data_IF_464788117103
#
_entry.id   IF_464788117103
#
_cell.length_a   1.000
_cell.length_b   1.000
_cell.length_c   1.000
_cell.angle_alpha   90.00
_cell.angle_beta   90.00
_cell.angle_gamma   90.00
#
_symmetry.space_group_name_H-M   'P 1'
#
loop_
_entity.id
_entity.type
_entity.pdbx_description
1 polymer ?
#
# COMPACT_ATOMS: atom_id res chain seq x y z
N UNK A 1 -5.21 -24.49 -1.73
CA UNK A 1 -6.79 -23.57 -1.53
C UNK A 1 -6.84 -22.70 -0.27
N UNK A 2 -7.17 -21.72 -0.38
CA UNK A 2 -6.95 -20.86 1.12
C UNK A 2 -8.62 -20.55 1.86
N UNK A 3 -9.05 -21.67 2.77
CA UNK A 3 -10.66 -21.47 3.31
C UNK A 3 -10.80 -19.94 4.22
N UNK A 4 -11.66 -19.05 4.27
CA UNK A 4 -11.82 -17.94 4.62
C UNK A 4 -13.27 -18.02 5.45
N UNK A 5 -13.08 -16.91 6.16
CA UNK A 5 -14.66 -16.72 6.68
C UNK A 5 -15.04 -14.85 6.46
N UNK A 6 -15.96 -14.73 5.90
CA UNK A 6 -15.92 -13.18 5.59
C UNK A 6 -16.75 -12.41 6.57
N UNK A 7 -15.77 -11.29 6.95
CA UNK A 7 -15.93 -10.42 7.92
C UNK A 7 -16.50 -9.29 7.91
N UNK A 8 -16.25 -8.51 6.53
CA UNK A 8 -17.38 -7.71 5.76
C UNK A 8 -18.09 -8.19 4.53
N UNK A 9 -19.54 -7.57 4.51
CA UNK A 9 -20.27 -6.89 3.52
C UNK A 9 -19.35 -6.55 2.10
N UNK A 10 -19.62 -7.50 0.98
CA UNK A 10 -19.50 -6.94 -0.17
C UNK A 10 -20.59 -7.05 -1.26
N UNK A 11 -21.36 -5.86 -1.60
CA UNK A 11 -22.31 -6.15 -2.34
C UNK A 11 -21.00 -5.88 -4.23
N UNK A 12 -21.63 -7.03 -5.12
CA UNK A 12 -21.32 -7.36 -6.34
C UNK A 12 -21.60 -5.98 -7.39
N UNK A 13 -20.21 -5.18 -7.81
CA UNK A 13 -20.78 -4.21 -8.84
C UNK A 13 -21.01 -4.54 -10.40
N UNK A 14 -20.65 -5.75 -10.92
CA UNK A 14 -20.76 -6.48 -11.98
C UNK A 14 -20.50 -7.85 -12.02
N UNK A 15 -20.60 -8.58 -12.85
CA UNK A 15 -21.01 -9.96 -13.05
C UNK A 15 -19.65 -10.84 -12.65
N UNK A 16 -18.47 -9.79 -12.29
CA UNK A 16 -17.02 -10.75 -12.37
C UNK A 16 -16.71 -10.80 -10.78
N UNK A 17 -17.58 -10.48 -9.64
CA UNK A 17 -17.21 -10.08 -8.42
C UNK A 17 -18.78 -10.72 -7.74
N UNK A 18 -17.79 -11.74 -6.85
CA UNK A 18 -18.48 -12.48 -5.78
C UNK A 18 -19.40 -11.45 -4.58
N UNK A 19 -20.51 -11.64 -4.68
CA UNK A 19 -21.50 -10.93 -3.45
C UNK A 19 -20.87 -11.95 -2.15
N UNK A 20 -20.87 -10.97 -0.87
CA UNK A 20 -19.97 -11.54 0.21
C UNK A 20 -21.30 -11.32 0.99
N UNK A 21 -21.51 -12.44 2.02
CA UNK A 21 -22.13 -12.06 3.30
C UNK A 21 -21.45 -12.11 4.53
N UNK A 22 -21.49 -11.36 5.67
CA UNK A 22 -20.79 -11.91 6.98
C UNK A 22 -20.64 -13.71 7.07
N UNK A 23 -20.00 -14.00 7.75
CA UNK A 23 -20.06 -15.62 8.53
C UNK A 23 -19.87 -16.43 7.13
N UNK A 24 -20.38 -15.95 5.54
CA UNK A 24 -20.28 -16.71 4.34
C UNK A 24 -18.38 -17.56 4.82
N UNK A 25 -18.48 -18.64 3.78
CA UNK A 25 -17.03 -19.32 3.98
C UNK A 25 -16.65 -19.39 2.68
N UNK A 26 -15.82 -18.81 1.94
CA UNK A 26 -15.39 -18.72 0.72
C UNK A 26 -13.61 -19.04 0.60
N UNK A 27 -13.39 -20.19 -0.62
CA UNK A 27 -12.21 -20.74 -0.86
C UNK A 27 -11.84 -19.42 -1.69
N UNK A 28 -10.79 -19.22 -1.28
CA UNK A 28 -9.82 -18.33 -2.16
C UNK A 28 -8.97 -19.37 -2.89
N UNK A 29 -8.70 -18.84 -4.37
CA UNK A 29 -8.14 -19.56 -4.98
C UNK A 29 -6.60 -18.53 -5.86
N UNK A 30 -6.92 -17.46 -6.03
CA UNK A 30 -5.80 -16.15 -6.14
C UNK A 30 -6.03 -15.23 -5.58
N UNK A 31 -4.98 -14.36 -5.03
CA UNK A 31 -4.60 -13.51 -4.82
C UNK A 31 -3.96 -12.31 -5.65
N UNK A 32 -4.81 -11.00 -6.17
CA UNK A 32 -3.91 -10.41 -6.83
C UNK A 32 -3.27 -9.15 -5.73
N UNK A 33 -2.04 -8.72 -6.61
CA UNK A 33 -1.58 -7.42 -5.85
C UNK A 33 -2.41 -6.27 -5.14
N UNK A 34 -3.45 -5.93 -5.76
CA UNK A 34 -4.64 -4.91 -6.09
C UNK A 34 -5.07 -5.05 -4.76
N UNK A 35 -5.03 -6.22 -3.99
CA UNK A 35 -5.77 -6.77 -2.90
C UNK A 35 -7.27 -7.40 -3.56
N UNK A 36 -7.82 -7.88 -4.56
CA UNK A 36 -8.59 -8.34 -4.92
C UNK A 36 -7.72 -9.84 -5.21
N UNK A 37 -9.24 -10.67 -4.29
CA UNK A 37 -8.98 -12.15 -4.13
C UNK A 37 -9.86 -12.79 -4.78
N UNK A 38 -9.65 -13.75 -5.78
CA UNK A 38 -10.42 -14.64 -7.21
C UNK A 38 -10.77 -15.86 -6.09
N UNK A 39 -12.63 -16.27 -5.85
CA UNK A 39 -12.66 -17.11 -4.88
C UNK A 39 -14.52 -17.55 -5.48
N UNK A 40 -14.46 -18.97 -4.75
CA UNK A 40 -16.18 -18.94 -4.44
C UNK A 40 -16.64 -19.40 -3.23
N UNK A 41 -17.70 -19.18 -3.47
CA UNK A 41 -18.08 -19.68 -1.55
C UNK A 41 -18.28 -21.19 -1.80
N UNK A 42 -18.62 -21.50 -0.17
CA UNK A 42 -18.38 -22.92 -0.33
C UNK A 42 -19.90 -23.77 -0.37
N UNK A 43 -19.33 -24.73 -1.65
CA UNK A 43 -21.08 -25.42 -1.73
C UNK A 43 -21.26 -24.53 -3.04
N UNK A 44 -20.74 -23.77 -3.47
CA UNK A 44 -21.30 -23.22 -4.92
C UNK A 44 -19.93 -23.31 -5.80
N UNK A 45 -20.14 -23.60 -7.18
CA UNK A 45 -19.20 -23.36 -7.95
C UNK A 45 -18.79 -22.07 -8.91
N UNK A 46 -19.72 -21.06 -8.56
CA UNK A 46 -19.65 -19.96 -9.49
C UNK A 46 -18.84 -18.72 -9.01
N UNK A 47 -17.32 -18.51 -9.71
CA UNK A 47 -16.09 -18.28 -9.07
C UNK A 47 -16.38 -16.62 -9.69
N UNK A 48 -15.51 -15.49 -8.36
CA UNK A 48 -15.65 -14.08 -8.56
C UNK A 48 -14.79 -13.39 -8.24
N UNK A 49 -14.22 -12.18 -8.03
CA UNK A 49 -13.42 -11.58 -7.14
C UNK A 49 -14.09 -10.74 -6.07
N UNK A 50 -13.69 -10.43 -4.86
CA UNK A 50 -13.75 -9.81 -3.84
C UNK A 50 -13.03 -9.06 -3.64
N UNK A 51 -12.98 -7.90 -2.33
CA UNK A 51 -11.91 -7.26 -1.45
C UNK A 51 -11.44 -8.48 -0.45
N UNK A 52 -10.17 -8.33 -0.76
CA UNK A 52 -9.31 -9.30 0.38
C UNK A 52 -9.61 -9.06 1.62
N UNK A 53 -9.94 -7.74 1.87
CA UNK A 53 -10.02 -7.15 3.56
C UNK A 53 -11.36 -7.62 3.86
N UNK A 54 -12.07 -8.30 3.62
CA UNK A 54 -13.45 -8.42 3.42
C UNK A 54 -13.57 -10.06 4.31
N UNK A 55 -12.59 -10.74 4.38
CA UNK A 55 -12.42 -12.33 4.48
C UNK A 55 -11.10 -12.34 5.58
N UNK A 56 -11.23 -12.98 6.22
CA UNK A 56 -10.09 -13.90 7.49
C UNK A 56 -9.88 -15.46 7.30
N UNK A 57 -8.41 -15.76 7.26
CA UNK A 57 -8.60 -17.17 7.44
C UNK A 57 -8.90 -18.25 8.12
N UNK A 58 -9.67 -18.83 8.22
CA UNK A 58 -10.29 -19.85 9.47
C UNK A 58 -9.25 -20.39 10.40
N UNK A 59 -8.16 -20.85 9.53
CA UNK A 59 -6.61 -20.97 10.41
C UNK A 59 -6.34 -20.31 11.51
N UNK A 60 -7.56 -19.82 12.58
CA UNK A 60 -6.69 -18.78 13.69
C UNK A 60 -8.22 -18.47 14.27
N UNK A 61 -9.36 -18.50 13.76
CA UNK A 61 -10.80 -18.17 13.49
C UNK A 61 -11.44 -18.14 14.88
N UNK A 62 -10.80 -17.40 16.38
CA UNK A 62 -11.88 -17.38 17.66
C UNK A 62 -12.93 -16.50 17.70
N UNK A 63 -14.14 -16.84 17.15
CA UNK A 63 -15.60 -15.66 17.38
C UNK A 63 -15.65 -14.46 17.98
N UNK A 64 -14.77 -14.88 19.55
CA UNK A 64 -15.17 -13.89 20.62
C UNK A 64 -13.79 -13.11 21.34
N UNK A 65 -13.00 -13.22 20.00
CA UNK A 65 -11.93 -12.16 20.34
C UNK A 65 -11.56 -10.72 18.87
N UNK A 66 -12.25 -10.24 18.57
CA UNK A 66 -12.08 -9.11 17.40
C UNK A 66 -13.05 -7.87 17.81
N UNK A 67 -12.93 -7.08 19.02
CA UNK A 67 -13.00 -6.13 19.25
C UNK A 67 -11.85 -4.83 19.61
N UNK A 68 -10.56 -4.95 18.82
CA UNK A 68 -9.41 -4.18 18.96
C UNK A 68 -8.84 -3.86 17.45
N UNK A 69 -9.24 -3.62 16.66
CA UNK A 69 -9.03 -2.86 15.43
C UNK A 69 -9.98 -2.05 15.20
N UNK A 70 -10.07 -0.69 15.60
CA UNK A 70 -10.25 0.68 15.08
C UNK A 70 -9.10 1.86 14.93
N UNK A 71 -9.00 2.06 13.45
CA UNK A 71 -7.86 2.89 13.37
C UNK A 71 -8.63 4.66 13.57
N UNK A 72 -8.07 5.42 14.14
CA UNK A 72 -8.37 7.31 14.57
C UNK A 72 -8.58 8.11 15.83
N UNK A 73 -8.02 7.86 16.38
CA UNK A 73 -8.20 9.53 17.03
C UNK A 73 -7.21 9.98 17.34
N UNK A 74 -6.22 10.58 16.85
CA UNK A 74 -5.59 12.10 17.05
C UNK A 74 -4.72 12.47 15.84
N UNK A 75 -5.66 13.78 15.68
CA UNK A 75 -5.04 15.39 14.80
C UNK A 75 -5.67 16.15 15.72
N UNK A 76 -5.22 17.23 15.53
CA UNK A 76 -3.62 18.27 15.29
C UNK A 76 -3.11 19.06 16.28
N UNK A 77 -1.90 19.44 15.66
CA UNK A 77 -1.92 21.12 16.17
C UNK A 77 0.24 21.15 15.31
N UNK A 78 -0.27 22.33 14.79
CA UNK A 78 1.04 22.78 13.77
C UNK A 78 1.50 23.99 14.51
N UNK A 79 3.01 23.98 14.47
CA UNK A 79 3.63 24.79 13.81
C UNK A 79 3.71 26.22 14.86
N UNK A 80 5.16 26.45 15.16
CA UNK A 80 6.04 27.46 15.14
C UNK A 80 7.06 27.54 15.48
N UNK A 81 8.10 27.63 14.57
CA UNK A 81 9.36 27.92 14.84
C UNK A 81 9.51 29.36 14.55
N UNK A 82 10.89 29.88 15.54
CA UNK A 82 11.76 31.15 15.00
C UNK A 82 12.74 31.14 16.00
N UNK A 83 14.24 31.38 15.48
CA UNK A 83 15.28 31.27 15.91
C UNK A 83 15.69 32.54 16.37
N UNK A 84 16.13 33.02 17.85
CA UNK A 84 17.28 34.07 17.71
C UNK A 84 18.08 33.99 19.29
N UNK A 85 19.32 34.67 19.04
CA UNK A 85 20.23 34.49 19.84
C UNK A 85 20.06 35.16 21.10
N UNK A 86 21.30 34.28 21.86
CA UNK A 86 22.48 35.38 22.75
C UNK A 86 22.06 35.41 24.37
N UNK A 87 23.00 34.74 25.22
CA UNK A 87 23.30 35.66 26.64
C UNK A 87 22.70 35.58 28.14
N UNK A 88 23.14 34.92 28.79
CA UNK A 88 23.47 35.03 29.89
C UNK A 88 22.85 35.68 31.10
N UNK A 89 22.64 35.00 32.20
CA UNK A 89 22.56 35.30 33.54
C UNK A 89 21.01 34.64 33.97
N UNK A 90 20.97 34.27 35.73
CA UNK A 90 21.79 34.08 36.60
C UNK A 90 21.28 33.24 37.23
N UNK A 91 21.91 32.49 38.30
CA UNK A 91 21.70 31.73 39.50
C UNK A 91 21.80 32.55 40.95
N UNK A 92 20.05 31.95 41.44
CA UNK A 92 19.91 32.77 42.34
C UNK A 92 20.96 32.54 43.70
N UNK A 93 21.58 33.63 44.56
CA UNK A 93 22.11 33.83 45.95
C UNK A 93 21.20 33.47 47.42
N UNK A 94 21.98 32.37 47.66
CA UNK A 94 21.22 32.27 48.98
C UNK A 94 22.91 32.45 50.03
N UNK A 95 22.49 33.62 51.34
CA UNK A 95 23.51 33.86 51.98
C UNK A 95 24.30 33.35 52.89
N UNK A 96 25.37 32.98 53.09
CA UNK A 96 26.09 32.37 54.41
C UNK A 96 25.84 33.45 55.78
N UNK A 97 24.90 32.56 56.69
CA UNK A 97 25.77 32.94 58.22
C UNK A 97 25.19 31.76 59.01
N UNK A 98 26.51 31.18 59.90
CA UNK A 98 26.57 30.06 60.33
C UNK A 98 26.83 30.66 61.61
N UNK A 99 25.79 30.16 62.95
CA UNK A 99 26.13 29.25 64.04
C UNK A 99 25.94 28.17 64.25
N UNK A 100 26.52 26.47 64.50
CA UNK A 100 26.20 26.01 65.21
C UNK A 100 26.33 24.76 63.44
N UNK A 101 27.85 24.29 63.56
CA UNK A 101 27.93 23.11 62.32
C UNK A 101 28.02 22.01 63.31
N UNK A 102 26.88 21.15 63.72
CA UNK A 102 27.64 19.90 63.70
C UNK A 102 27.57 19.12 62.18
N UNK A 103 29.10 18.39 62.09
CA UNK A 103 29.40 18.37 60.65
C UNK A 103 28.97 17.18 60.61
N UNK A 104 27.90 16.61 59.95
CA UNK A 104 27.74 15.28 59.24
C UNK A 104 28.07 15.60 58.05
N UNK A 105 28.92 14.70 57.47
CA UNK A 105 29.63 14.66 56.08
C UNK A 105 28.68 13.72 55.54
N UNK A 106 27.91 14.70 54.07
CA UNK A 106 27.41 13.67 53.12
C UNK A 106 28.31 13.36 52.36
N UNK A 107 27.85 12.17 52.28
CA UNK A 107 29.07 11.32 51.50
C UNK A 107 28.97 11.23 49.82
N UNK A 108 29.82 12.04 49.82
CA UNK A 108 30.38 12.05 48.27
C UNK A 108 30.56 10.81 47.95
N UNK A 109 30.39 10.17 46.79
CA UNK A 109 30.65 9.02 46.10
C UNK A 109 32.46 8.86 45.97
N UNK A 110 32.86 8.18 47.03
CA UNK A 110 34.52 8.51 47.11
C UNK A 110 34.80 7.27 46.80
N UNK A 111 35.29 6.63 45.29
CA UNK A 111 35.93 5.34 45.50
C UNK A 111 36.70 5.19 46.45
N UNK A 112 36.83 4.80 47.42
CA UNK A 112 37.65 3.85 48.26
C UNK A 112 38.72 2.87 48.00
N UNK A 113 39.28 3.43 47.26
CA UNK A 113 40.89 2.60 47.21
C UNK A 113 41.41 1.88 48.11
N UNK A 114 40.61 0.75 48.78
CA UNK A 114 41.27 -0.43 49.72
C UNK A 114 40.10 -1.55 49.81
N UNK A 115 39.65 -2.05 49.14
CA UNK A 115 39.23 -3.62 49.06
C UNK A 115 40.35 -4.43 48.37
N UNK A 116 40.47 -5.24 49.32
CA UNK A 116 41.59 -6.40 48.44
C UNK A 116 40.93 -6.77 46.83
N UNK A 117 40.99 -6.54 45.76
CA UNK A 117 40.90 -6.30 44.48
C UNK A 117 42.00 -7.88 43.81
N UNK A 118 41.85 -9.04 44.41
CA UNK A 118 41.91 -10.61 43.62
C UNK A 118 40.84 -10.55 43.07
N UNK A 119 40.56 -10.23 42.00
CA UNK A 119 39.47 -10.03 41.15
C UNK A 119 40.53 -9.29 39.92
N UNK A 120 40.29 -10.96 38.93
CA UNK A 120 41.15 -10.01 37.94
C UNK A 120 41.31 -8.97 37.01
N UNK A 121 42.02 -7.98 37.04
CA UNK A 121 42.06 -6.47 36.25
C UNK A 121 41.43 -6.78 34.76
N UNK A 122 41.92 -7.74 34.56
CA UNK A 122 41.41 -8.56 33.08
C UNK A 122 40.03 -8.78 32.78
N UNK A 123 39.25 -9.07 33.84
CA UNK A 123 37.77 -9.31 33.90
C UNK A 123 37.26 -8.23 33.03
N UNK A 124 37.18 -7.10 33.95
CA UNK A 124 36.81 -5.46 33.31
C UNK A 124 36.98 -5.09 32.22
N UNK A 125 38.57 -5.30 32.05
CA UNK A 125 38.46 -4.70 30.45
C UNK A 125 38.38 -5.58 29.49
N UNK A 126 38.04 -7.14 29.38
CA UNK A 126 37.27 -8.06 28.89
C UNK A 126 35.83 -7.49 28.59
N UNK A 127 35.19 -6.96 29.69
CA UNK A 127 33.64 -7.12 29.37
C UNK A 127 33.38 -5.45 28.79
N UNK A 128 34.34 -4.85 28.59
CA UNK A 128 34.54 -3.59 27.92
C UNK A 128 34.85 -3.75 26.61
N UNK A 129 36.07 -4.65 25.91
CA UNK A 129 36.38 -4.86 25.17
C UNK A 129 35.41 -5.39 24.30
N UNK A 130 34.64 -6.61 25.26
CA UNK A 130 33.48 -7.48 24.56
C UNK A 130 32.36 -6.13 24.10
N UNK A 131 31.88 -5.20 25.15
CA UNK A 131 31.07 -4.11 24.38
C UNK A 131 31.40 -3.65 23.38
N UNK A 132 32.65 -2.59 23.13
CA UNK A 132 33.02 -2.26 21.65
C UNK A 132 33.05 -2.66 20.98
N UNK A 133 33.36 -3.96 21.10
CA UNK A 133 32.90 -4.98 19.92
C UNK A 133 31.80 -4.85 19.25
N UNK A 134 31.33 -5.54 19.93
CA UNK A 134 29.83 -5.21 20.01
C UNK A 134 28.74 -4.08 19.50
N UNK A 135 29.20 -2.73 19.93
CA UNK A 135 28.67 -1.61 19.47
C UNK A 135 28.81 -1.19 17.82
N UNK A 136 31.04 -1.84 17.87
CA UNK A 136 31.11 -1.44 16.62
C UNK A 136 30.25 -2.78 15.56
N UNK A 137 29.85 -3.87 15.72
CA UNK A 137 28.95 -4.66 14.66
C UNK A 137 27.47 -4.25 14.87
N UNK A 138 27.01 -3.28 15.78
CA UNK A 138 25.63 -2.40 15.66
C UNK A 138 25.79 -1.46 14.46
N UNK A 139 27.28 -0.65 14.92
CA UNK A 139 27.39 0.35 13.91
C UNK A 139 27.67 -0.25 12.27
N UNK A 140 28.39 -1.07 12.05
CA UNK A 140 28.49 -1.71 10.60
C UNK A 140 27.03 -2.02 10.32
N UNK A 141 25.79 -3.06 11.13
CA UNK A 141 24.64 -3.25 10.59
C UNK A 141 23.91 -2.19 10.83
N UNK A 142 24.14 -1.10 10.93
CA UNK A 142 23.64 0.01 10.76
C UNK A 142 23.56 0.72 9.22
N UNK A 143 24.91 0.65 9.35
CA UNK A 143 25.51 1.60 7.65
C UNK A 143 25.41 0.71 6.71
N UNK A 144 25.51 -1.10 6.93
CA UNK A 144 24.87 -2.10 5.86
C UNK A 144 23.23 -1.78 6.11
N UNK A 145 22.36 -1.54 6.48
CA UNK A 145 20.76 -1.29 6.75
C UNK A 145 20.78 -0.15 5.72
N UNK A 146 21.35 0.99 5.95
CA UNK A 146 20.97 2.92 5.53
C UNK A 146 21.68 2.05 4.14
N UNK A 147 22.22 1.78 3.61
CA UNK A 147 22.97 1.04 1.99
C UNK A 147 22.14 0.26 1.26
N UNK A 148 21.17 -0.48 1.81
CA UNK A 148 20.33 -1.12 1.54
C UNK A 148 18.76 -0.52 1.42
N UNK A 149 18.39 0.54 2.59
CA UNK A 149 17.61 1.14 2.05
C UNK A 149 17.64 2.39 1.30
N UNK A 150 19.04 2.70 1.43
CA UNK A 150 19.31 3.59 -0.48
C UNK A 150 18.96 2.66 -2.02
N UNK A 151 19.64 1.29 -1.77
CA UNK A 151 19.02 0.90 -2.73
C UNK A 151 17.63 0.52 -3.14
N UNK A 152 16.80 -0.01 -2.14
CA UNK A 152 15.33 -0.22 -2.25
C UNK A 152 15.12 0.86 -2.59
N UNK A 153 15.09 2.12 -2.51
CA UNK A 153 14.74 3.55 -2.62
C UNK A 153 14.70 3.81 -4.25
N UNK A 154 16.05 3.28 -4.74
CA UNK A 154 16.47 3.84 -6.17
C UNK A 154 15.68 2.55 -6.84
N UNK A 155 15.07 1.58 -6.32
CA UNK A 155 15.10 0.38 -7.20
C UNK A 155 12.96 0.60 -7.61
N UNK A 156 12.41 0.96 -6.32
CA UNK A 156 11.32 1.66 -6.14
C UNK A 156 11.08 2.99 -7.58
N UNK A 157 12.39 4.41 -7.37
CA UNK A 157 11.90 4.60 -8.22
C UNK A 157 12.40 4.40 -9.58
N UNK A 158 12.98 3.42 -9.95
CA UNK A 158 12.92 2.53 -11.21
C UNK A 158 11.89 1.63 -11.67
N UNK A 159 11.19 1.26 -10.54
CA UNK A 159 9.85 0.58 -10.76
C UNK A 159 8.83 1.60 -10.99
N UNK A 160 8.65 2.61 -10.33
CA UNK A 160 7.68 3.36 -10.81
C UNK A 160 7.69 4.51 -11.98
N UNK A 161 9.43 4.27 -12.39
CA UNK A 161 9.56 5.11 -14.01
C UNK A 161 9.38 4.14 -15.07
N UNK A 162 9.37 2.82 -14.71
CA UNK A 162 8.74 1.81 -15.59
C UNK A 162 7.47 1.64 -15.95
N UNK A 163 6.91 1.77 -14.74
CA UNK A 163 5.03 1.52 -14.57
C UNK A 163 4.75 2.96 -15.30
N UNK A 164 5.22 3.99 -15.29
CA UNK A 164 4.96 5.17 -15.98
C UNK A 164 5.12 5.01 -17.71
N UNK A 165 6.19 4.68 -18.05
CA UNK A 165 6.35 4.23 -19.65
C UNK A 165 5.39 3.58 -20.04
N UNK A 166 5.35 2.37 -19.44
CA UNK A 166 3.95 1.09 -19.87
C UNK A 166 2.88 1.48 -20.16
N UNK A 167 2.53 2.44 -18.55
CA UNK A 167 0.93 3.06 -18.98
C UNK A 167 1.06 4.21 -19.94
N UNK A 168 2.16 5.29 -20.25
CA UNK A 168 2.20 5.72 -21.01
C UNK A 168 2.04 5.40 -22.87
N UNK A 169 2.54 3.98 -22.89
CA UNK A 169 2.59 2.91 -23.96
C UNK A 169 0.99 2.68 -24.16
N UNK A 170 0.60 1.96 -22.67
CA UNK A 170 -0.90 1.41 -23.32
C UNK A 170 -1.69 2.40 -23.53
N UNK A 171 -1.85 3.42 -22.87
CA UNK A 171 -2.59 4.53 -23.32
C UNK A 171 -2.32 5.35 -24.58
N UNK A 172 -1.02 5.28 -25.59
CA UNK A 172 -1.19 5.63 -26.63
C UNK A 172 -1.91 4.23 -27.42
N UNK A 173 -1.41 3.18 -27.18
CA UNK A 173 -1.97 1.85 -27.92
C UNK A 173 -3.57 2.42 -28.04
N UNK A 174 -4.10 2.46 -26.62
CA UNK A 174 -5.97 2.11 -26.51
C UNK A 174 -6.00 3.19 -27.75
N UNK A 175 -5.60 4.83 -27.12
CA UNK A 175 -6.35 5.95 -28.45
C UNK A 175 -5.81 5.44 -29.74
N UNK A 176 -5.06 4.91 -30.25
CA UNK A 176 -4.71 4.27 -31.68
C UNK A 176 -5.73 3.42 -31.89
N UNK A 177 -6.35 2.37 -31.15
CA UNK A 177 -7.53 1.56 -31.25
C UNK A 177 -8.94 2.21 -31.52
N UNK A 178 -8.92 3.57 -30.23
CA UNK A 178 -10.16 3.92 -30.35
C UNK A 178 -10.36 4.62 -31.93
N UNK A 179 -9.18 5.87 -32.14
CA UNK A 179 -9.00 6.15 -33.65
C UNK A 179 -9.20 5.29 -34.82
N UNK A 180 -8.90 3.93 -34.72
CA UNK A 180 -9.07 2.91 -35.73
C UNK A 180 -10.74 2.63 -35.71
N UNK A 181 -11.21 2.73 -34.91
CA UNK A 181 -12.52 2.18 -34.19
C UNK A 181 -13.30 2.96 -35.12
N UNK A 182 -13.46 4.31 -35.10
CA UNK A 182 -14.16 5.28 -35.43
C UNK A 182 -14.17 5.46 -36.63
N UNK A 183 -13.12 5.31 -37.44
CA UNK A 183 -12.57 4.85 -38.59
C UNK A 183 -12.99 3.58 -39.22
N UNK A 184 -13.72 2.79 -38.51
CA UNK A 184 -14.11 1.80 -39.15
C UNK A 184 -15.16 1.74 -39.16
N UNK A 185 -15.98 2.35 -38.25
CA UNK A 185 -17.24 2.40 -37.84
C UNK A 185 -17.97 3.65 -38.79
N UNK A 186 -16.89 4.83 -38.87
CA UNK A 186 -17.19 5.40 -40.79
C UNK A 186 -17.88 4.61 -41.67
N UNK A 187 -16.52 3.62 -42.20
CA UNK A 187 -16.29 3.10 -43.30
C UNK A 187 -17.42 2.21 -43.43
N UNK A 188 -17.92 1.33 -42.46
CA UNK A 188 -19.22 0.52 -42.17
C UNK A 188 -20.62 1.45 -42.61
N UNK A 189 -20.74 3.05 -42.35
CA UNK A 189 -22.07 3.53 -42.14
C UNK A 189 -21.90 3.35 -43.98
N UNK A 190 -20.55 4.36 -44.66
CA UNK A 190 -20.65 4.59 -45.98
C UNK A 190 -21.16 3.57 -46.60
N UNK A 191 -20.30 2.36 -46.60
CA UNK A 191 -20.87 1.22 -47.17
C UNK A 191 -22.43 0.99 -47.19
N UNK A 192 -22.48 1.10 -45.84
CA UNK A 192 -24.26 0.99 -45.55
C UNK A 192 -25.07 1.72 -46.78
N UNK A 193 -24.50 2.95 -46.58
CA UNK A 193 -25.32 3.83 -47.54
C UNK A 193 -25.20 3.63 -48.67
N UNK A 194 -24.34 3.52 -49.47
CA UNK A 194 -23.64 2.88 -50.95
C UNK A 194 -24.77 1.66 -51.27
N UNK A 195 -24.72 0.54 -50.47
CA UNK A 195 -25.90 -0.68 -49.98
C UNK A 195 -26.80 -0.33 -50.58
N UNK A 196 -27.73 0.85 -49.66
CA UNK A 196 -28.58 1.34 -49.81
C UNK A 196 -29.18 2.07 -50.92
N UNK A 197 -28.66 2.93 -51.42
CA UNK A 197 -28.72 3.74 -52.67
C UNK A 197 -28.70 2.68 -53.90
N UNK A 198 -28.30 1.91 -53.78
CA UNK A 198 -28.17 0.63 -54.87
C UNK A 198 -29.02 -0.35 -54.58
N UNK A 199 -29.22 -0.41 -53.86
CA UNK A 199 -30.63 -1.09 -53.93
C UNK A 199 -31.71 -0.25 -54.05
N UNK A 200 -31.99 0.95 -53.87
CA UNK A 200 -33.55 1.81 -53.79
C UNK A 200 -33.47 1.58 -54.93
N UNK A 201 -32.38 2.12 -55.87
CA UNK A 201 -32.03 2.54 -57.43
C UNK A 201 -32.71 1.04 -58.44
N UNK A 202 -32.38 0.23 -57.82
CA UNK A 202 -32.66 -1.45 -58.55
C UNK A 202 -34.25 -1.68 -58.17
N UNK A 203 -34.91 -1.02 -57.44
CA UNK A 203 -36.04 -1.22 -56.78
C UNK A 203 -36.94 -0.03 -57.88
N UNK A 204 -36.42 1.23 -57.93
CA UNK A 204 -36.98 1.81 -59.22
C UNK A 204 -36.76 1.35 -60.49
N UNK A 205 -35.89 0.63 -60.84
CA UNK A 205 -35.64 0.02 -62.07
C UNK A 205 -36.89 -0.98 -62.26
N UNK A 206 -36.72 -1.84 -61.18
CA UNK A 206 -37.61 -3.21 -61.36
C UNK A 206 -39.16 -2.55 -61.25
N UNK A 207 -39.35 -1.83 -60.40
CA UNK A 207 -41.03 -0.63 -60.85
C UNK A 207 -41.19 -0.63 -62.29
N UNK A 208 -40.31 0.50 -63.21
CA UNK A 208 -40.37 1.22 -64.40
C UNK A 208 -40.58 -0.42 -65.12
N UNK A 209 -39.69 -1.47 -64.67
CA UNK A 209 -40.04 -2.59 -65.81
C UNK A 209 -41.33 -2.96 -65.34
N UNK A 210 -41.68 -3.45 -64.70
CA UNK A 210 -43.02 -3.99 -64.54
C UNK A 210 -44.66 -3.03 -65.15
N UNK A 211 -43.88 -1.22 -65.21
CA UNK A 211 -45.13 -1.12 -65.66
C UNK A 211 -44.92 -0.79 -67.41
N UNK A 212 -43.60 -1.32 -67.76
CA UNK A 212 -43.34 -1.28 -69.51
C UNK A 212 -43.97 -2.43 -69.59
N UNK A 213 -44.11 -3.98 -68.92
CA UNK A 213 -44.58 -4.94 -68.85
C UNK A 213 -46.38 -4.38 -69.10
N UNK A 214 -46.73 -4.05 -68.01
CA UNK A 214 -47.89 -3.90 -68.24
C UNK A 214 -48.63 -3.30 -69.62
N UNK A 215 -47.84 -2.27 -69.78
CA UNK A 215 -48.51 -1.11 -71.09
C UNK A 215 -48.54 -2.41 -72.50
N UNK A 216 -47.38 -3.77 -72.26
CA UNK A 216 -47.01 -4.28 -73.59
C UNK A 216 -48.52 -5.68 -73.79
N UNK A 217 -49.02 -5.59 -72.47
CA UNK A 217 -50.25 -6.57 -72.45
C UNK A 217 -52.20 -6.32 -72.73
#
# INVERSE_FOLDING_TARGET
LIRTVVVKKHDATDETQLNLKVNDIVIVMEKDETGWWGGHKEGEEATGWFPGICVQPLEGYDPRGSRLHSPGSVEPDAERHVNDDGTRRSAVETGNSSPVRRSYAVASPQRTSSASAKGSRDGYMDSHAQMLEHHNRLVEDRQALLLQVEQLRQENLNLEEKLRRQSDCDRRRYSQLEESFVHLEAKSREQFAELKATRDHKNELSEVNSQLQKQLQ
#
